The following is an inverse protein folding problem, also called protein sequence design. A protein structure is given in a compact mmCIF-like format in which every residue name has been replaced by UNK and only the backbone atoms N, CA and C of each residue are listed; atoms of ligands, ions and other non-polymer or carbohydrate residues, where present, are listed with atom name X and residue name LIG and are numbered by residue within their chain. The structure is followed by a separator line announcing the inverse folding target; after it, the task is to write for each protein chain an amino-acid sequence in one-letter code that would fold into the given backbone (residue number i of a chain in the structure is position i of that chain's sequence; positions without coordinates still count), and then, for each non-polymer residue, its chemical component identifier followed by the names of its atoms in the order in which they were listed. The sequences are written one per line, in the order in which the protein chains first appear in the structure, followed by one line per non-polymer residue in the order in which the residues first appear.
data_IF_778855901106
#
_entry.id   IF_778855901106
#
_cell.length_a   1.000
_cell.length_b   1.000
_cell.length_c   1.000
_cell.angle_alpha   90.00
_cell.angle_beta   90.00
_cell.angle_gamma   90.00
#
_symmetry.space_group_name_H-M   'P 1'
#
loop_
_entity.id
_entity.type
_entity.pdbx_description
1 polymer ?
#
# COMPACT_ATOMS: atom_id res chain seq x y z
N UNK A 1 2.76 -83.21 -33.15
CA UNK A 1 2.86 -81.58 -33.22
C UNK A 1 2.55 -80.46 -32.40
N UNK A 2 3.22 -79.84 -31.14
CA UNK A 2 3.07 -79.58 -30.13
C UNK A 2 3.48 -77.93 -30.50
N UNK A 3 1.82 -77.29 -30.41
CA UNK A 3 1.91 -75.78 -30.72
C UNK A 3 2.55 -74.98 -29.50
N UNK A 4 3.23 -74.17 -29.06
CA UNK A 4 3.77 -73.52 -28.57
C UNK A 4 2.96 -72.47 -28.69
N UNK A 5 2.08 -72.02 -27.51
CA UNK A 5 1.79 -70.39 -27.34
C UNK A 5 2.95 -69.46 -26.58
N UNK A 6 3.54 -68.76 -27.38
CA UNK A 6 3.85 -67.67 -26.86
C UNK A 6 3.28 -66.07 -26.10
N UNK A 7 2.67 -66.28 -24.73
CA UNK A 7 2.20 -65.18 -24.30
C UNK A 7 3.04 -64.46 -23.84
N UNK A 8 2.37 -63.07 -24.80
CA UNK A 8 3.25 -61.65 -24.67
C UNK A 8 2.77 -60.89 -23.90
N UNK A 9 2.76 -60.98 -22.42
CA UNK A 9 2.43 -60.27 -21.18
C UNK A 9 3.54 -58.86 -21.77
N UNK A 10 2.35 -57.50 -22.40
CA UNK A 10 2.36 -56.38 -22.46
C UNK A 10 2.41 -55.55 -21.14
N UNK A 11 3.44 -55.28 -20.28
CA UNK A 11 3.70 -54.63 -19.27
C UNK A 11 3.70 -53.03 -19.80
N UNK A 12 2.36 -52.45 -19.63
CA UNK A 12 2.27 -50.69 -19.62
C UNK A 12 3.12 -50.48 -18.13
N UNK A 13 4.48 -49.98 -18.35
CA UNK A 13 4.84 -48.83 -17.39
C UNK A 13 3.71 -47.64 -18.34
N UNK A 14 2.99 -47.40 -16.72
CA UNK A 14 2.40 -46.17 -16.13
C UNK A 14 3.47 -45.02 -15.78
N UNK A 15 4.05 -44.22 -16.91
CA UNK A 15 5.13 -43.40 -16.05
C UNK A 15 4.01 -42.49 -15.17
N UNK A 16 3.64 -42.11 -14.07
CA UNK A 16 3.26 -41.52 -13.19
C UNK A 16 4.68 -40.30 -13.36
N UNK A 17 4.09 -39.24 -13.38
CA UNK A 17 4.78 -37.89 -13.90
C UNK A 17 4.45 -37.64 -12.66
N UNK A 18 5.54 -37.92 -11.29
CA UNK A 18 5.56 -36.77 -10.24
C UNK A 18 5.33 -35.38 -11.13
N UNK A 19 4.73 -34.39 -10.36
CA UNK A 19 4.26 -32.88 -10.80
C UNK A 19 4.71 -32.59 -9.04
N UNK A 20 6.52 -32.62 -9.14
CA UNK A 20 6.71 -31.64 -8.01
C UNK A 20 5.97 -30.87 -7.51
N UNK A 21 5.28 -30.47 -6.52
CA UNK A 21 5.57 -29.47 -6.04
C UNK A 21 6.72 -28.65 -6.18
N UNK A 22 5.82 -27.46 -6.23
CA UNK A 22 7.06 -26.00 -6.10
C UNK A 22 7.57 -25.68 -4.46
N UNK A 23 8.87 -26.48 -4.39
CA UNK A 23 9.00 -25.64 -3.28
C UNK A 23 8.84 -24.87 -2.52
N UNK A 24 8.38 -24.59 -1.49
CA UNK A 24 7.90 -23.06 -1.03
C UNK A 24 8.85 -22.40 -0.58
N UNK A 25 8.93 -21.03 -0.79
CA UNK A 25 10.46 -20.24 -0.43
C UNK A 25 9.61 -19.20 0.24
N UNK A 26 10.55 -17.82 0.95
CA UNK A 26 10.41 -16.40 1.28
C UNK A 26 8.78 -16.55 2.26
N UNK A 27 8.27 -15.56 1.83
CA UNK A 27 6.91 -15.32 3.04
C UNK A 27 5.67 -16.70 2.89
N UNK A 28 6.07 -17.30 1.51
CA UNK A 28 4.73 -18.45 1.78
C UNK A 28 5.11 -19.33 2.51
N UNK A 29 6.40 -20.07 2.53
CA UNK A 29 7.14 -20.43 3.67
C UNK A 29 6.78 -20.46 5.39
N UNK A 30 7.34 -19.03 4.82
CA UNK A 30 7.43 -18.52 6.48
C UNK A 30 5.90 -18.57 7.23
N UNK A 31 5.14 -18.36 6.05
CA UNK A 31 3.39 -18.16 6.18
C UNK A 31 2.59 -19.18 6.80
N UNK A 32 3.29 -20.90 5.63
CA UNK A 32 2.79 -22.41 6.59
C UNK A 32 3.40 -22.20 7.53
N UNK A 33 4.79 -22.32 8.23
CA UNK A 33 4.88 -23.19 8.95
C UNK A 33 5.14 -22.38 10.60
N UNK A 34 4.60 -21.09 10.11
CA UNK A 34 3.89 -20.12 11.59
C UNK A 34 2.35 -20.77 11.61
N UNK A 35 1.58 -20.63 10.64
CA UNK A 35 0.16 -20.14 10.50
C UNK A 35 -0.13 -18.57 10.69
N UNK A 36 0.57 -17.90 10.50
CA UNK A 36 0.46 -16.16 10.72
C UNK A 36 1.02 -15.50 9.41
N UNK A 37 0.15 -14.48 9.16
CA UNK A 37 0.17 -13.17 7.96
C UNK A 37 -0.23 -12.53 8.89
N UNK A 38 0.91 -11.44 8.63
CA UNK A 38 0.94 -10.13 8.94
C UNK A 38 0.83 -8.96 8.25
N UNK A 39 -0.04 -8.53 8.62
CA UNK A 39 -0.73 -7.14 7.77
C UNK A 39 -0.37 -5.89 8.18
N UNK A 40 0.11 -5.27 7.46
CA UNK A 40 0.58 -3.82 8.13
C UNK A 40 -0.50 -2.59 7.36
N UNK A 41 -0.89 -2.21 8.11
CA UNK A 41 -2.09 -0.82 7.91
C UNK A 41 -1.88 0.50 8.67
N UNK A 42 -2.76 1.16 7.98
CA UNK A 42 -2.51 2.64 8.23
C UNK A 42 -3.89 3.00 9.12
N UNK A 43 -3.07 3.90 10.12
CA UNK A 43 -4.81 3.98 10.93
C UNK A 43 -5.19 5.23 10.66
N UNK A 44 -5.22 6.22 9.80
CA UNK A 44 -5.57 7.75 8.94
C UNK A 44 -5.42 7.41 7.50
N UNK A 45 -5.28 6.61 6.67
CA UNK A 45 -5.27 6.89 5.65
C UNK A 45 -6.48 6.23 4.41
N UNK A 46 -7.37 6.95 4.57
CA UNK A 46 -9.23 6.73 4.11
C UNK A 46 -9.32 7.57 2.80
N UNK A 47 -10.24 6.72 2.11
CA UNK A 47 -10.43 5.27 2.23
C UNK A 47 -9.81 3.91 2.05
N UNK A 48 -8.79 3.91 2.39
CA UNK A 48 -7.62 2.24 1.91
C UNK A 48 -7.61 2.03 3.03
N UNK A 49 -6.88 2.50 4.20
CA UNK A 49 -6.50 1.62 5.13
C UNK A 49 -7.11 2.81 6.61
N UNK A 50 -7.78 2.37 7.29
CA UNK A 50 -7.91 3.06 8.70
C UNK A 50 -8.51 2.55 9.76
N UNK A 51 -8.66 2.64 10.91
CA UNK A 51 -9.24 2.15 11.71
C UNK A 51 -11.13 2.79 12.03
N UNK A 52 -11.96 1.49 11.84
CA UNK A 52 -13.25 2.27 12.27
C UNK A 52 -13.68 2.50 13.72
N UNK A 53 -14.58 2.72 13.76
CA UNK A 53 -15.20 3.21 14.82
C UNK A 53 -14.73 2.29 16.09
N UNK A 54 -14.64 0.86 16.20
CA UNK A 54 -14.71 -0.22 16.81
C UNK A 54 -12.98 -0.93 17.07
N UNK A 55 -12.35 0.21 16.29
CA UNK A 55 -11.12 0.66 16.30
C UNK A 55 -10.13 -0.80 15.85
N UNK A 56 -10.97 -1.32 14.22
CA UNK A 56 -10.34 -2.63 13.58
C UNK A 56 -10.21 -1.61 12.34
N UNK A 57 -9.00 -2.57 11.60
CA UNK A 57 -8.12 -1.98 10.52
C UNK A 57 -9.52 -2.14 9.49
N UNK A 58 -9.80 -1.49 8.41
CA UNK A 58 -10.65 -1.78 7.48
C UNK A 58 -10.30 -0.20 6.01
N UNK A 59 -10.57 -0.95 5.27
CA UNK A 59 -10.78 -0.15 4.08
C UNK A 59 -10.57 -0.71 2.73
N UNK A 60 -10.24 -0.24 1.49
CA UNK A 60 -10.14 -1.16 0.05
C UNK A 60 -8.83 -1.78 0.02
N UNK A 61 -8.10 -0.88 0.48
CA UNK A 61 -6.72 -1.86 0.20
C UNK A 61 -6.68 -3.21 1.51
N UNK A 62 -6.96 -2.88 2.82
CA UNK A 62 -7.35 -3.43 3.58
C UNK A 62 -8.10 -5.06 3.29
N UNK A 63 -9.65 -4.82 2.34
CA UNK A 63 -10.18 -5.85 1.80
C UNK A 63 -9.37 -6.81 0.87
N UNK A 64 -8.93 -5.62 -0.22
CA UNK A 64 -7.73 -6.40 -0.75
C UNK A 64 -7.05 -7.60 -0.35
N UNK A 65 -6.19 -7.22 0.76
CA UNK A 65 -5.55 -7.75 1.57
C UNK A 65 -6.18 -9.15 2.35
N UNK A 66 -7.26 -8.88 2.54
CA UNK A 66 -8.25 -10.38 3.04
C UNK A 66 -8.45 -10.65 2.56
N UNK A 67 -8.82 -10.82 0.79
CA UNK A 67 -8.83 -11.94 0.03
C UNK A 67 -7.87 -12.42 -0.83
N UNK A 68 -6.48 -11.35 -0.60
CA UNK A 68 -5.09 -12.80 -0.37
C UNK A 68 -5.22 -13.61 0.83
N UNK A 69 -5.57 -12.80 2.24
CA UNK A 69 -5.35 -14.07 3.01
C UNK A 69 -6.04 -15.46 2.87
N UNK A 70 -7.23 -15.33 2.27
CA UNK A 70 -8.37 -15.77 1.81
C UNK A 70 -7.78 -17.47 1.03
N UNK A 71 -7.49 -16.50 0.23
CA UNK A 71 -6.45 -17.27 -1.03
C UNK A 71 -5.25 -18.19 -0.22
N UNK A 72 -4.38 -17.25 0.35
CA UNK A 72 -3.53 -18.34 0.96
C UNK A 72 -4.07 -19.67 2.23
N UNK A 73 -4.84 -18.99 2.73
CA UNK A 73 -5.42 -20.29 3.55
C UNK A 73 -5.88 -21.77 2.32
N UNK A 74 -6.48 -21.03 1.35
CA UNK A 74 -6.24 -22.34 0.08
C UNK A 74 -5.28 -22.83 -0.06
N UNK A 75 -4.56 -22.27 -0.65
CA UNK A 75 -3.38 -22.46 -1.68
C UNK A 75 -2.12 -23.10 -0.24
N UNK A 76 -2.19 -22.93 0.65
CA UNK A 76 -1.06 -23.27 2.07
C UNK A 76 -1.73 -24.63 2.96
N UNK A 77 -3.10 -25.05 2.28
CA UNK A 77 -3.99 -25.57 3.10
C UNK A 77 -3.62 -25.83 4.89
N UNK A 78 -4.03 -24.20 5.27
CA UNK A 78 -3.59 -23.97 6.38
C UNK A 78 -5.43 -23.23 6.74
N UNK A 79 -6.32 -23.66 7.20
CA UNK A 79 -7.49 -23.25 7.40
C UNK A 79 -7.72 -22.35 8.29
N UNK A 80 -6.93 -22.58 9.67
CA UNK A 80 -6.63 -22.07 10.88
C UNK A 80 -5.60 -21.01 10.61
N UNK A 81 -5.25 -20.91 9.43
CA UNK A 81 -4.20 -19.36 9.20
C UNK A 81 -5.07 -18.12 10.05
N UNK A 82 -4.07 -17.88 10.88
CA UNK A 82 -4.35 -16.44 11.51
C UNK A 82 -3.82 -15.10 10.89
N UNK A 83 -4.81 -14.16 10.62
CA UNK A 83 -4.40 -12.48 10.77
C UNK A 83 -3.84 -11.86 11.49
N UNK A 84 -2.79 -11.27 11.76
CA UNK A 84 -2.25 -10.33 12.44
C UNK A 84 -2.38 -8.85 11.64
N UNK A 85 -2.67 -8.20 12.46
CA UNK A 85 -2.62 -6.60 11.89
C UNK A 85 -1.53 -6.02 12.71
N UNK A 86 -0.09 -5.43 11.91
CA UNK A 86 0.56 -4.20 12.53
C UNK A 86 0.14 -2.53 11.83
N UNK A 87 0.28 -2.13 12.78
CA UNK A 87 -0.11 -0.11 12.22
C UNK A 87 1.77 0.07 11.96
N UNK A 88 0.76 0.68 10.26
CA UNK A 88 2.27 1.07 10.49
C UNK A 88 2.27 2.57 9.57
N UNK A 89 3.11 3.89 10.10
CA UNK A 89 3.55 4.76 9.85
C UNK A 89 3.64 4.88 7.84
N UNK A 90 3.86 6.23 7.09
CA UNK A 90 4.23 6.34 6.44
C UNK A 90 6.08 5.95 6.15
N UNK A 91 6.82 6.49 7.19
CA UNK A 91 8.11 6.55 7.01
C UNK A 91 8.54 4.63 8.02
N UNK A 92 7.76 4.26 8.86
CA UNK A 92 8.24 3.06 9.35
C UNK A 92 7.71 1.76 8.30
N UNK A 93 7.00 1.68 7.33
CA UNK A 93 6.58 0.99 6.57
C UNK A 93 7.37 -0.10 5.74
N UNK A 94 8.06 0.54 4.98
CA UNK A 94 9.50 -0.26 4.38
C UNK A 94 10.53 -0.57 5.00
N UNK A 95 10.56 0.02 6.35
CA UNK A 95 11.53 -1.01 7.20
C UNK A 95 11.11 -2.21 7.55
N UNK A 96 9.54 -2.65 7.90
CA UNK A 96 8.97 -3.12 8.51
C UNK A 96 8.72 -4.08 8.06
N UNK A 97 8.79 -3.92 6.17
CA UNK A 97 8.14 -5.00 4.94
C UNK A 97 9.90 -5.57 4.55
N UNK A 98 11.00 -4.64 4.73
CA UNK A 98 12.21 -5.10 4.15
C UNK A 98 12.64 -6.32 5.21
N UNK A 99 12.39 -6.00 6.44
CA UNK A 99 12.99 -6.91 7.39
C UNK A 99 12.05 -8.02 7.46
N UNK A 100 11.13 -8.11 7.48
CA UNK A 100 9.92 -9.65 7.59
C UNK A 100 9.07 -9.04 8.66
N UNK A 101 9.27 -8.09 9.39
CA UNK A 101 7.84 -7.33 10.43
C UNK A 101 6.79 -7.85 9.71
N UNK A 102 6.40 -7.43 8.81
CA UNK A 102 5.05 -7.29 7.92
C UNK A 102 5.67 -7.87 6.51
N UNK A 103 4.54 -8.93 6.33
CA UNK A 103 4.31 -9.62 5.28
C UNK A 103 3.90 -8.66 3.71
N UNK A 104 3.08 -7.85 4.09
CA UNK A 104 2.65 -7.43 3.47
C UNK A 104 1.33 -5.85 3.69
N UNK A 105 1.82 -4.89 3.17
CA UNK A 105 1.65 -3.39 3.55
C UNK A 105 0.16 -3.11 2.46
N UNK A 106 -0.79 -2.92 2.77
CA UNK A 106 -2.37 -2.73 3.00
C UNK A 106 -2.78 -1.61 2.74
N UNK A 107 -2.36 -0.30 2.57
CA UNK A 107 -2.20 1.22 2.58
C UNK A 107 -1.99 1.78 1.35
N UNK A 108 -1.82 3.10 1.33
CA UNK A 108 -2.42 4.22 0.25
C UNK A 108 -0.62 4.27 0.12
N UNK A 109 0.50 3.33 -0.67
CA UNK A 109 2.08 3.56 -1.10
C UNK A 109 1.60 3.79 -2.58
N UNK A 110 2.52 4.46 -3.08
CA UNK A 110 3.23 4.75 -4.12
C UNK A 110 3.94 3.65 -4.41
N UNK A 111 4.14 2.90 -5.95
CA UNK A 111 5.35 1.88 -6.22
C UNK A 111 5.88 2.77 -7.24
N UNK A 112 6.61 3.57 -6.17
CA UNK A 112 7.77 4.37 -7.20
C UNK A 112 9.00 3.86 -7.37
N UNK A 113 9.98 3.91 -8.31
CA UNK A 113 11.09 3.28 -8.91
C UNK A 113 12.36 3.52 -7.46
N UNK A 114 12.39 4.16 -7.19
CA UNK A 114 13.11 4.64 -5.78
C UNK A 114 12.63 3.78 -4.49
N UNK A 115 11.19 3.31 -4.30
CA UNK A 115 11.24 2.44 -3.21
C UNK A 115 11.32 0.81 -3.84
N UNK A 116 11.30 0.76 -5.11
CA UNK A 116 11.54 -0.63 -5.67
C UNK A 116 13.15 -1.18 -5.43
N UNK A 117 14.28 -0.22 -4.95
CA UNK A 117 15.34 -0.24 -4.46
C UNK A 117 15.23 -1.21 -2.87
N UNK A 118 13.85 -0.85 -2.29
CA UNK A 118 14.45 -1.56 -0.94
C UNK A 118 13.25 -2.37 -0.57
N UNK A 119 11.93 -2.36 -1.77
CA UNK A 119 11.30 -3.49 -1.22
C UNK A 119 10.31 -3.96 -2.90
N UNK A 120 9.62 -4.78 -3.20
CA UNK A 120 8.57 -4.66 -3.72
C UNK A 120 7.30 -4.46 -3.88
N UNK A 121 6.24 -4.25 -5.04
CA UNK A 121 4.91 -3.71 -4.99
C UNK A 121 4.62 -5.24 -6.03
N UNK A 122 3.28 -5.02 -5.76
CA UNK A 122 2.09 -6.05 -6.21
C UNK A 122 1.43 -5.24 -7.69
N UNK A 123 0.36 -5.96 -8.27
CA UNK A 123 -0.56 -5.03 -9.26
C UNK A 123 -1.00 -3.83 -8.79
N UNK A 124 -0.53 -3.32 -9.57
CA UNK A 124 -1.66 -1.63 -9.18
C UNK A 124 -3.16 -1.92 -8.91
N UNK A 125 -3.60 -1.06 -7.72
CA UNK A 125 -4.78 -0.99 -7.54
C UNK A 125 -5.85 -0.11 -7.79
N UNK A 126 -4.80 1.24 -7.42
CA UNK A 126 -5.38 2.90 -7.36
C UNK A 126 -4.78 3.44 -8.32
N UNK A 127 -5.32 4.71 -8.76
CA UNK A 127 -4.30 5.95 -9.62
C UNK A 127 -4.58 6.99 -8.45
N UNK A 128 -3.81 8.00 -8.21
CA UNK A 128 -4.54 8.91 -7.66
C UNK A 128 -2.92 10.70 -8.12
N UNK A 129 -3.00 11.33 -7.87
CA UNK A 129 -2.71 12.48 -8.04
C UNK A 129 -1.97 13.12 -6.59
N UNK A 130 -0.92 13.75 -6.26
CA UNK A 130 -0.25 14.54 -5.38
C UNK A 130 -1.04 16.13 -5.96
N UNK A 131 -2.09 16.32 -4.77
CA UNK A 131 -2.28 17.79 -4.70
C UNK A 131 -2.29 18.73 -3.47
N UNK A 132 -2.95 19.78 -3.51
CA UNK A 132 -2.85 20.12 -1.93
C UNK A 132 -4.75 20.43 -1.75
N UNK A 133 -5.04 20.89 -0.06
CA UNK A 133 -5.77 21.36 0.27
C UNK A 133 -5.62 22.55 0.98
N UNK A 134 -6.46 23.80 1.02
CA UNK A 134 -6.36 24.62 1.91
C UNK A 134 -7.91 25.19 2.23
N UNK A 135 -8.23 26.15 3.32
CA UNK A 135 -9.92 26.65 3.26
C UNK A 135 -9.39 27.46 2.54
N UNK A 136 -10.91 27.64 1.64
CA UNK A 136 -11.37 28.53 0.81
C UNK A 136 -11.30 30.07 1.02
N UNK A 137 -11.02 30.65 2.35
CA UNK A 137 -11.10 32.00 2.98
C UNK A 137 -9.75 31.69 2.75
N UNK A 138 -8.46 31.36 2.58
CA UNK A 138 -7.11 31.29 2.07
C UNK A 138 -7.11 31.66 0.91
N UNK A 139 -8.05 31.73 -0.39
CA UNK A 139 -7.42 31.75 -1.73
C UNK A 139 -6.60 31.14 -2.47
N UNK A 140 -5.98 29.94 -2.02
CA UNK A 140 -4.75 29.51 -2.60
C UNK A 140 -5.46 28.61 -3.63
N UNK A 141 -4.74 28.46 -4.94
CA UNK A 141 -5.72 27.49 -5.95
C UNK A 141 -4.45 26.83 -6.51
N UNK A 142 -3.43 27.60 -7.03
CA UNK A 142 -2.58 26.97 -7.96
C UNK A 142 -1.12 26.86 -6.82
N UNK A 143 -0.25 25.90 -7.14
CA UNK A 143 1.16 25.93 -6.10
C UNK A 143 2.21 26.96 -6.05
N UNK A 144 1.66 28.09 -7.16
CA UNK A 144 2.19 29.06 -6.55
C UNK A 144 2.18 29.95 -5.68
N UNK A 145 0.53 30.14 -5.39
CA UNK A 145 0.37 30.53 -3.98
C UNK A 145 0.64 30.19 -3.00
N UNK A 146 1.31 29.22 -2.67
CA UNK A 146 2.20 28.57 -1.56
C UNK A 146 3.20 29.59 -1.51
N UNK A 147 3.51 30.24 -2.08
CA UNK A 147 5.06 31.02 -1.64
C UNK A 147 4.70 31.46 -0.87
N UNK A 148 5.37 31.57 -0.03
CA UNK A 148 5.84 31.81 1.63
C UNK A 148 5.00 31.38 2.74
N UNK A 149 4.31 30.38 2.43
CA UNK A 149 3.31 30.15 3.37
C UNK A 149 4.21 28.66 4.51
N UNK A 150 3.24 28.42 4.97
CA UNK A 150 3.59 27.42 5.97
C UNK A 150 2.63 26.15 5.29
N UNK A 151 3.36 24.88 4.84
CA UNK A 151 2.46 24.52 4.16
C UNK A 151 2.90 22.79 4.94
N UNK A 152 2.33 21.76 5.47
CA UNK A 152 2.10 20.62 6.06
C UNK A 152 2.24 19.44 5.24
N UNK A 153 2.68 18.06 5.28
CA UNK A 153 2.69 17.00 4.60
C UNK A 153 3.39 15.79 5.60
N UNK A 154 2.79 14.79 5.48
CA UNK A 154 3.68 13.82 5.72
C UNK A 154 4.49 12.93 5.87
N UNK A 155 5.15 12.65 6.83
CA UNK A 155 6.45 12.47 6.76
C UNK A 155 6.72 11.16 6.41
N UNK A 156 7.61 10.98 5.94
CA UNK A 156 8.15 9.45 4.75
C UNK A 156 6.76 9.12 3.57
N UNK A 157 6.43 9.97 3.23
CA UNK A 157 5.88 10.27 1.77
C UNK A 157 6.40 10.84 0.79
N UNK A 158 6.21 10.36 -0.84
CA UNK A 158 6.26 10.98 -1.71
C UNK A 158 6.27 12.22 -1.82
N UNK A 159 4.60 12.61 -1.45
CA UNK A 159 4.22 13.87 -1.31
C UNK A 159 4.93 14.89 -0.62
N UNK A 160 5.39 14.68 0.26
CA UNK A 160 6.66 15.50 1.23
C UNK A 160 7.76 16.37 0.52
N UNK A 161 8.45 14.80 -0.32
CA UNK A 161 9.56 14.59 -1.04
C UNK A 161 9.26 15.32 -2.37
N UNK A 162 7.94 15.82 -3.17
CA UNK A 162 8.06 16.32 -4.41
C UNK A 162 7.65 17.76 -4.18
N UNK A 163 7.02 17.85 -2.89
CA UNK A 163 6.58 19.56 -1.86
C UNK A 163 7.88 20.29 -2.18
N UNK A 164 8.80 19.45 -1.28
CA UNK A 164 10.32 19.80 -1.25
C UNK A 164 11.06 20.59 -2.67
N UNK A 165 10.92 19.51 -3.83
CA UNK A 165 11.66 19.42 -4.68
C UNK A 165 10.91 20.76 -5.52
N UNK A 166 9.70 20.94 -5.59
CA UNK A 166 9.22 21.93 -6.51
C UNK A 166 8.90 23.11 -5.20
N UNK A 167 9.31 23.23 -4.35
CA UNK A 167 9.86 24.65 -3.63
C UNK A 167 10.86 24.88 -3.92
N UNK A 168 12.32 24.14 -3.82
CA UNK A 168 13.23 24.57 -4.88
C UNK A 168 12.96 24.88 -5.86
N UNK A 169 12.77 23.95 -6.47
CA UNK A 169 12.54 24.13 -8.28
C UNK A 169 11.79 25.48 -9.20
N UNK A 170 11.50 25.82 -8.05
CA UNK A 170 10.00 27.14 -8.12
C UNK A 170 10.48 28.39 -7.54
N UNK A 171 11.60 28.42 -6.58
CA UNK A 171 12.11 29.30 -5.31
C UNK A 171 10.91 29.38 -4.83
N UNK A 172 9.85 28.83 -4.11
CA UNK A 172 8.43 29.20 -3.70
C UNK A 172 9.04 30.11 -1.94
N UNK A 173 9.73 29.59 -1.53
CA UNK A 173 9.97 29.80 -0.25
C UNK A 173 9.49 29.18 0.76
N UNK A 174 8.94 28.04 0.84
CA UNK A 174 7.45 27.51 1.25
C UNK A 174 8.08 27.40 2.79
N UNK A 175 7.38 27.36 3.60
CA UNK A 175 8.11 27.06 5.38
C UNK A 175 7.16 25.35 5.32
N UNK A 176 8.00 24.37 5.00
CA UNK A 176 7.33 23.08 5.08
C UNK A 176 6.96 22.54 6.16
N UNK A 177 6.26 21.75 7.13
CA UNK A 177 5.82 21.10 8.31
C UNK A 177 5.56 19.22 8.12
N UNK A 178 6.63 18.36 8.87
CA UNK A 178 6.13 17.16 8.87
C UNK A 178 5.27 16.81 9.92
N UNK A 179 4.00 16.43 9.74
CA UNK A 179 3.41 15.59 10.31
C UNK A 179 3.67 13.99 10.32
N UNK A 180 3.33 13.11 11.15
CA UNK A 180 3.46 11.97 11.78
C UNK A 180 2.23 11.29 11.07
N UNK A 181 1.29 11.60 11.03
CA UNK A 181 0.31 10.94 10.11
C UNK A 181 -0.68 12.16 9.35
N UNK A 182 -1.51 11.31 8.43
CA UNK A 182 -2.37 12.24 7.60
C UNK A 182 -3.52 13.01 8.24
N UNK A 183 -3.70 12.26 9.65
CA UNK A 183 -4.81 13.19 10.54
C UNK A 183 -4.39 14.24 11.54
N UNK A 184 -2.93 14.19 11.93
CA UNK A 184 -2.82 14.80 12.53
C UNK A 184 -2.02 16.20 11.00
N UNK A 185 -1.46 16.09 10.06
CA UNK A 185 -1.74 17.54 9.28
C UNK A 185 -2.56 17.75 8.74
N UNK A 186 -4.05 17.00 8.81
CA UNK A 186 -5.42 17.71 8.63
C UNK A 186 -5.74 18.60 9.48
N UNK A 187 -5.49 18.02 10.91
CA UNK A 187 -5.48 18.59 12.32
C UNK A 187 -4.77 20.28 11.95
N UNK A 188 -4.01 20.25 11.61
CA UNK A 188 -2.74 21.53 11.37
C UNK A 188 -3.52 22.09 10.45
N UNK A 189 -3.97 22.16 9.21
CA UNK A 189 -4.32 22.50 8.35
C UNK A 189 -6.01 23.44 9.21
N UNK A 190 -6.81 22.16 9.70
CA UNK A 190 -7.85 22.66 10.30
C UNK A 190 -7.84 23.97 11.22
N UNK A 191 -6.73 23.93 12.18
CA UNK A 191 -6.45 24.68 13.14
C UNK A 191 -5.87 25.83 12.95
N UNK A 192 -5.41 26.55 11.58
CA UNK A 192 -4.55 27.11 11.03
C UNK A 192 -2.80 27.34 11.46
N UNK A 193 -2.67 26.53 11.55
CA UNK A 193 -1.18 25.78 12.08
C UNK A 193 -0.32 25.45 10.28
N UNK A 194 -0.92 25.74 9.60
CA UNK A 194 -1.05 25.28 8.53
C UNK A 194 -1.63 25.68 7.19
N UNK A 195 -1.20 26.68 6.48
CA UNK A 195 -1.97 27.36 5.41
C UNK A 195 -3.01 26.18 4.03
N UNK A 196 -1.74 25.30 4.05
CA UNK A 196 -2.42 23.89 2.74
C UNK A 196 -1.80 22.90 3.32
N UNK A 197 -2.33 21.20 3.50
CA UNK A 197 -1.75 20.15 3.44
C UNK A 197 -1.72 19.33 2.12
N UNK A 198 -0.69 19.22 1.38
CA UNK A 198 0.14 18.24 0.68
C UNK A 198 -0.05 16.78 0.36
N UNK A 199 -1.01 16.05 -0.28
CA UNK A 199 -1.24 14.49 0.07
C UNK A 199 -2.01 14.27 -1.56
N UNK A 200 -2.33 13.07 -1.34
CA UNK A 200 -2.97 12.31 -2.49
C UNK A 200 -4.51 12.95 -2.56
N UNK A 201 -4.78 13.81 -3.77
CA UNK A 201 -6.25 13.80 -3.93
C UNK A 201 -7.45 13.31 -2.94
N UNK A 202 -7.64 12.15 -3.51
CA UNK A 202 -8.47 11.03 -2.58
C UNK A 202 -8.23 11.15 -1.54
N UNK A 203 -7.03 11.30 -0.60
CA UNK A 203 -6.80 10.93 0.92
C UNK A 203 -7.46 12.68 1.16
N UNK A 204 -7.19 13.40 0.44
CA UNK A 204 -7.95 14.83 1.07
C UNK A 204 -9.08 14.89 0.83
N UNK A 205 -9.90 14.20 -0.34
CA UNK A 205 -11.11 14.81 -0.21
C UNK A 205 -11.69 13.77 0.56
N UNK A 206 -11.17 12.96 1.18
CA UNK A 206 -11.95 11.54 2.04
C UNK A 206 -11.52 12.36 3.44
N UNK A 207 -10.31 13.07 3.50
CA UNK A 207 -10.70 14.06 4.92
C UNK A 207 -11.24 14.73 4.96
N UNK A 208 -11.59 15.99 3.77
CA UNK A 208 -12.34 16.51 3.78
C UNK A 208 -13.89 16.46 4.13
N UNK A 209 -14.57 15.41 3.53
CA UNK A 209 -15.78 14.48 3.40
C UNK A 209 -16.10 14.27 5.07
N UNK A 210 -15.06 13.91 5.71
CA UNK A 210 -15.12 13.69 7.21
C UNK A 210 -15.00 14.48 7.64
N UNK A 211 -14.37 15.83 7.23
CA UNK A 211 -14.40 17.10 8.60
C UNK A 211 -15.59 17.84 8.82
N UNK A 212 -15.59 18.39 9.68
CA UNK A 212 -17.20 19.55 10.43
C UNK A 212 -17.72 20.04 9.54
N UNK A 213 -17.01 20.59 8.44
CA UNK A 213 -17.72 21.92 7.69
C UNK A 213 -16.65 20.93 6.26
N UNK A 214 -17.01 20.25 5.32
CA UNK A 214 -16.52 20.40 4.23
C UNK A 214 -16.53 21.21 3.43
N UNK A 215 -17.36 22.29 3.17
CA UNK A 215 -18.10 23.21 2.47
C UNK A 215 -16.43 24.28 2.46
N UNK A 216 -15.68 24.26 3.68
CA UNK A 216 -14.51 25.33 3.95
C UNK A 216 -13.43 25.06 3.30
N UNK A 217 -13.24 24.10 2.75
CA UNK A 217 -11.94 23.31 2.09
C UNK A 217 -11.88 23.15 0.22
N UNK A 218 -11.03 23.80 -0.13
CA UNK A 218 -10.82 23.44 -1.65
C UNK A 218 -9.74 22.45 -1.95
N UNK A 219 -9.79 21.64 -2.57
CA UNK A 219 -8.21 20.85 -3.34
C UNK A 219 -8.19 21.46 -4.82
N UNK A 220 -6.91 21.99 -4.78
CA UNK A 220 -6.11 22.51 -5.74
C UNK A 220 -6.35 21.65 -7.17
N UNK A 221 -6.92 22.24 -8.61
CA UNK A 221 -6.75 21.86 -9.29
C UNK A 221 -5.60 21.55 -9.98
N UNK A 222 -4.17 22.05 -9.48
CA UNK A 222 -3.08 21.63 -10.27
C UNK A 222 -2.83 20.40 -9.29
N UNK A 223 -1.70 19.76 -10.20
CA UNK A 223 -1.15 18.63 -9.13
C UNK A 223 -0.07 18.76 -9.33
N UNK A 224 1.18 18.19 -8.36
CA UNK A 224 2.39 18.42 -7.88
C UNK A 224 3.40 17.34 -9.04
N UNK A 225 2.50 16.70 -9.12
CA UNK A 225 2.96 15.16 -10.22
C UNK A 225 2.04 14.58 -10.93
N UNK A 226 2.32 13.66 -12.12
CA UNK A 226 1.16 12.89 -13.11
C UNK A 226 0.38 12.02 -11.84
N UNK A 227 -0.50 11.37 -12.33
CA UNK A 227 -0.89 10.45 -11.31
C UNK A 227 -0.06 9.15 -11.24
N UNK A 228 -0.07 8.42 -10.05
CA UNK A 228 0.67 7.72 -9.32
C UNK A 228 0.07 6.52 -9.09
N UNK A 229 0.66 5.30 -9.04
CA UNK A 229 -0.02 3.81 -8.71
C UNK A 229 0.47 3.53 -7.21
N UNK A 230 -0.65 3.12 -6.42
CA UNK A 230 -0.79 2.51 -5.65
C UNK A 230 -0.89 1.35 -5.73
N UNK A 231 0.06 0.21 -5.29
CA UNK A 231 0.22 -1.41 -4.64
C UNK A 231 1.08 -1.78 -3.35
N UNK A 232 0.78 -3.06 -2.90
CA UNK A 232 0.37 -3.42 -2.02
C UNK A 232 1.88 -3.69 -1.94
N UNK A 233 2.35 -3.74 -0.99
CA UNK A 233 4.09 -3.54 -1.03
C UNK A 233 4.43 -4.67 0.11
N UNK A 234 5.49 -5.70 -0.39
CA UNK A 234 5.69 -7.30 0.12
C UNK A 234 7.86 -6.98 0.06
N UNK A 235 8.02 -7.85 0.70
CA UNK A 235 9.63 -7.69 0.50
C UNK A 235 9.94 -8.21 -0.93
N UNK A 236 11.07 -7.44 -0.88
CA UNK A 236 11.65 -7.27 -1.79
C UNK A 236 13.17 -8.82 -2.29
N UNK A 237 12.63 -9.43 -3.37
CA UNK A 237 13.11 -10.80 -4.00
C UNK A 237 12.54 -11.55 -3.26
N UNK A 238 11.44 -11.44 -2.94
CA UNK A 238 10.16 -12.92 -2.68
C UNK A 238 9.38 -12.73 -3.86
N UNK A 239 9.86 -13.75 -4.89
CA UNK A 239 9.04 -13.72 -6.34
C UNK A 239 8.17 -14.88 -6.35
N UNK A 240 7.66 -15.49 -5.73
CA UNK A 240 6.89 -16.57 -5.47
C UNK A 240 5.49 -16.18 -4.18
N UNK A 241 6.07 -15.39 -3.28
CA UNK A 241 4.83 -14.49 -2.48
C UNK A 241 4.75 -13.21 -3.55
N UNK A 242 5.50 -12.88 -4.29
CA UNK A 242 5.21 -11.56 -5.48
C UNK A 242 4.08 -12.24 -6.16
N UNK A 243 4.34 -13.04 -7.28
CA UNK A 243 3.99 -13.77 -8.12
C UNK A 243 2.02 -14.56 -6.73
N UNK A 244 2.34 -14.80 -6.52
CA UNK A 244 1.22 -15.05 -5.48
C UNK A 244 -0.01 -13.96 -4.89
N UNK A 245 0.38 -12.88 -4.44
CA UNK A 245 -0.13 -11.52 -4.36
C UNK A 245 -1.04 -11.16 -5.78
N UNK A 246 0.00 -11.24 -7.08
CA UNK A 246 -0.92 -10.72 -8.19
C UNK A 246 -1.77 -11.53 -8.99
N UNK A 247 -1.48 -13.11 -8.51
CA UNK A 247 -2.96 -13.70 -9.02
C UNK A 247 -3.69 -13.76 -7.98
N UNK A 248 -3.89 -12.86 -6.93
CA UNK A 248 -5.15 -13.06 -5.92
C UNK A 248 -5.68 -11.86 -5.88
N UNK A 249 -5.13 -10.63 -6.83
CA UNK A 249 -5.73 -9.55 -6.58
C UNK A 249 -6.16 -8.92 -8.02
#
# INVERSE_FOLDING_TARGET
MLKKAVNLALLLAVASTAVSAEELTGTLKKIKDTGVVTIGFRDSSLPFSYLDENQKPVGYAVDICLKVVDELKEKLQVPSLQTKFNPVTSASRIPLIANGTVDMECGSTFNTVERQNQVAFANTYFLTANRFVSKKSSNLNTIADLAGQTVVSTSGTANIQELSMTNVARKLGIKIVAANDHAEAFLMLDTGRASAFVMDDILLASLVAGSRNPSDYSISSEAFSAPQPYAIMIRRGDQQFKGFVNEAT
#
